data_IF_145773801463
#
_entry.id   IF_145773801463
#
_cell.length_a   1.000
_cell.length_b   1.000
_cell.length_c   1.000
_cell.angle_alpha   90.00
_cell.angle_beta   90.00
_cell.angle_gamma   90.00
#
_symmetry.space_group_name_H-M   'P 1'
#
loop_
_entity.id
_entity.type
_entity.pdbx_description
1 polymer ?
#
# COMPACT_ATOMS: atom_id res chain seq x y z
N UNK A 1 0.21 0.53 -16.22
CA UNK A 1 0.40 1.87 -14.81
C UNK A 1 0.28 3.32 -15.48
N UNK A 2 -1.53 3.75 -15.44
CA UNK A 2 -1.75 5.19 -15.50
C UNK A 2 -0.80 6.23 -14.16
N UNK A 3 0.28 6.41 -14.43
CA UNK A 3 0.81 7.85 -13.58
C UNK A 3 0.13 9.22 -13.63
N UNK A 4 -0.77 9.36 -13.23
CA UNK A 4 -0.94 10.87 -13.25
C UNK A 4 0.40 12.03 -13.39
N UNK A 5 0.23 12.54 -14.06
CA UNK A 5 1.31 13.84 -14.60
C UNK A 5 1.53 14.35 -12.92
N UNK A 6 2.76 14.05 -12.40
CA UNK A 6 2.97 14.95 -10.90
C UNK A 6 2.53 16.40 -10.50
N UNK A 7 1.24 16.94 -10.27
CA UNK A 7 0.49 18.25 -10.01
C UNK A 7 1.82 18.68 -8.72
N UNK A 8 2.69 17.73 -8.57
CA UNK A 8 3.74 18.35 -7.10
C UNK A 8 5.31 18.81 -8.24
N UNK A 9 5.68 19.68 -7.98
CA UNK A 9 7.46 20.16 -8.73
C UNK A 9 8.12 19.35 -7.65
N UNK A 10 8.17 18.18 -7.96
CA UNK A 10 9.59 17.42 -7.06
C UNK A 10 11.14 17.78 -8.20
N UNK A 11 11.97 17.99 -6.99
CA UNK A 11 13.13 18.53 -7.72
C UNK A 11 13.99 16.92 -7.55
N UNK A 12 14.06 16.59 -6.55
CA UNK A 12 14.94 15.34 -6.57
C UNK A 12 14.38 14.34 -4.89
N UNK A 13 13.68 14.14 -5.65
CA UNK A 13 12.26 13.03 -4.72
C UNK A 13 13.37 12.20 -4.00
N UNK A 14 12.79 11.62 -2.71
CA UNK A 14 13.81 10.01 -2.35
C UNK A 14 12.24 9.47 -2.56
N UNK A 15 12.58 8.10 -2.83
CA UNK A 15 11.29 7.21 -2.62
C UNK A 15 11.79 6.18 -1.36
N UNK A 16 10.59 5.65 -0.40
CA UNK A 16 10.83 5.10 0.60
C UNK A 16 9.34 4.12 0.26
N UNK A 17 9.84 2.48 0.27
CA UNK A 17 9.20 1.64 0.06
C UNK A 17 9.39 0.02 1.04
N UNK A 18 8.27 -0.39 1.82
CA UNK A 18 8.47 -1.65 2.41
C UNK A 18 7.31 -2.44 1.87
N UNK A 19 7.73 -3.79 2.13
CA UNK A 19 6.65 -4.80 1.72
C UNK A 19 6.53 -5.61 2.59
N UNK A 20 5.66 -6.34 3.03
CA UNK A 20 5.33 -7.56 3.28
C UNK A 20 5.85 -8.77 3.01
N UNK A 21 6.14 -9.76 4.59
CA UNK A 21 6.53 -10.99 4.23
C UNK A 21 7.62 -11.33 4.52
N UNK A 22 8.81 -11.95 3.66
CA UNK A 22 10.18 -12.89 4.20
C UNK A 22 11.03 -11.36 4.56
N UNK A 23 11.25 -10.28 4.00
CA UNK A 23 12.00 -8.90 4.80
C UNK A 23 11.61 -8.56 5.47
N UNK A 24 10.83 -8.69 6.54
CA UNK A 24 9.39 -7.96 7.41
C UNK A 24 9.97 -8.53 8.46
N UNK A 25 10.84 -8.98 9.18
CA UNK A 25 10.64 -9.48 10.35
C UNK A 25 10.18 -8.36 11.11
N UNK A 26 9.11 -8.94 12.23
CA UNK A 26 8.35 -8.55 13.44
C UNK A 26 7.52 -6.65 12.63
N UNK A 27 6.97 -7.34 11.42
CA UNK A 27 6.40 -6.07 10.58
C UNK A 27 7.43 -4.50 10.85
N UNK A 28 8.73 -4.77 10.71
CA UNK A 28 10.02 -3.87 11.31
C UNK A 28 9.76 -2.15 9.88
N UNK A 29 9.99 -3.40 8.89
CA UNK A 29 9.43 -2.17 7.37
C UNK A 29 8.34 -1.24 7.40
N UNK A 30 7.83 -2.95 7.39
CA UNK A 30 5.73 -2.24 6.79
C UNK A 30 5.32 -1.03 7.98
N UNK A 31 5.84 -1.26 9.60
CA UNK A 31 5.50 -0.59 10.40
C UNK A 31 5.98 0.81 10.42
N UNK A 32 7.43 0.91 9.75
CA UNK A 32 7.90 2.13 9.87
C UNK A 32 7.12 2.83 8.99
N UNK A 33 6.99 2.41 7.58
CA UNK A 33 6.21 2.94 6.31
C UNK A 33 4.70 3.41 7.39
N UNK A 34 3.61 2.59 7.58
CA UNK A 34 2.34 2.92 8.37
C UNK A 34 2.84 3.85 9.12
N UNK A 35 3.60 3.87 9.98
CA UNK A 35 4.06 5.31 10.99
C UNK A 35 4.14 6.99 10.73
N UNK A 36 5.16 6.14 9.30
CA UNK A 36 4.93 7.81 9.00
C UNK A 36 3.82 8.27 7.86
N UNK A 37 3.57 7.35 7.53
CA UNK A 37 1.64 7.53 6.70
C UNK A 37 0.76 8.09 7.91
N UNK A 38 0.32 7.52 9.06
CA UNK A 38 -0.13 8.12 10.11
C UNK A 38 0.30 9.47 10.65
N UNK A 39 1.58 9.93 10.46
CA UNK A 39 2.28 11.14 11.29
C UNK A 39 2.56 12.34 9.77
N UNK A 40 2.45 11.63 8.18
CA UNK A 40 2.64 12.65 7.34
C UNK A 40 1.19 12.96 6.91
N UNK A 41 1.14 14.10 6.19
CA UNK A 41 0.10 14.31 5.31
C UNK A 41 0.60 13.48 3.84
N UNK A 42 -0.27 12.76 3.34
CA UNK A 42 0.09 11.72 1.80
C UNK A 42 -1.19 11.80 1.22
N UNK A 43 -0.68 11.87 -0.06
CA UNK A 43 -2.10 11.49 -1.12
C UNK A 43 -1.64 10.05 -1.93
N UNK A 44 -2.84 9.57 -2.23
CA UNK A 44 -2.60 8.11 -2.78
C UNK A 44 -2.69 8.54 -4.25
N UNK A 45 -1.26 8.53 -4.85
CA UNK A 45 -0.97 8.23 -6.45
C UNK A 45 -1.43 6.99 -7.25
N UNK A 46 -1.48 6.23 -6.76
CA UNK A 46 -2.06 4.78 -7.31
C UNK A 46 -2.02 3.57 -6.29
N UNK A 47 -2.62 2.77 -7.27
CA UNK A 47 -2.66 1.10 -7.16
C UNK A 47 -2.28 0.47 -8.04
N UNK A 48 -1.51 -0.87 -8.03
CA UNK A 48 -1.04 -1.82 -8.47
C UNK A 48 -2.11 -2.79 -8.33
N UNK A 49 -2.95 -3.63 -9.74
CA UNK A 49 -3.51 -4.50 -9.83
C UNK A 49 -3.05 -5.65 -9.48
N UNK A 50 -3.41 -6.33 -7.87
CA UNK A 50 -2.52 -7.46 -7.63
C UNK A 50 -2.85 -8.52 -8.54
N UNK A 51 -4.15 -9.03 -9.63
CA UNK A 51 -3.89 -10.03 -10.34
C UNK A 51 -2.65 -10.52 -10.98
N UNK A 52 -2.07 -9.30 -11.13
CA UNK A 52 -0.64 -9.28 -12.40
C UNK A 52 0.50 -9.83 -10.98
N UNK A 53 0.50 -9.81 -9.66
CA UNK A 53 1.55 -9.76 -8.73
C UNK A 53 0.88 -10.64 -7.56
N UNK A 54 0.45 -11.16 -7.01
CA UNK A 54 -0.34 -11.75 -5.98
C UNK A 54 -0.88 -13.49 -6.18
N UNK A 55 -0.04 -14.03 -5.86
CA UNK A 55 -0.87 -15.95 -5.57
C UNK A 55 -2.09 -15.57 -4.90
N UNK A 56 -3.10 -15.64 -4.75
CA UNK A 56 -4.45 -15.05 -3.80
C UNK A 56 -4.53 -16.66 -2.98
N UNK A 57 -4.21 -17.65 -3.19
CA UNK A 57 -4.04 -19.01 -2.51
C UNK A 57 -3.24 -18.71 -1.22
N UNK A 58 -1.90 -17.66 -1.71
CA UNK A 58 -1.02 -17.88 -0.57
C UNK A 58 -1.12 -17.01 -0.15
N UNK A 59 -1.46 -15.71 -0.44
CA UNK A 59 -2.09 -14.27 0.05
C UNK A 59 -2.90 -14.60 -0.17
N UNK A 60 -3.59 -14.77 0.75
CA UNK A 60 -5.82 -14.65 0.79
C UNK A 60 -6.31 -13.03 1.41
N UNK A 61 -7.41 -12.99 0.12
CA UNK A 61 -8.05 -11.68 0.88
C UNK A 61 -8.73 -11.54 1.57
N UNK A 62 -8.78 -10.47 3.32
CA UNK A 62 -9.81 -10.30 3.99
C UNK A 62 -11.07 -9.86 3.01
N UNK A 63 -12.01 -10.59 3.90
CA UNK A 63 -13.43 -9.65 3.95
C UNK A 63 -13.17 -9.18 5.27
N UNK A 64 -14.08 -7.85 5.33
CA UNK A 64 -14.68 -7.19 6.78
C UNK A 64 -16.09 -7.13 6.38
N UNK A 65 -16.85 -7.31 6.95
CA UNK A 65 -18.70 -7.07 7.42
C UNK A 65 -18.97 -6.05 7.84
N UNK A 66 -19.94 -5.54 7.67
CA UNK A 66 -20.35 -4.12 8.06
C UNK A 66 -21.78 -4.15 8.20
N UNK A 67 -22.83 -3.79 8.90
CA UNK A 67 -24.20 -3.69 9.33
C UNK A 67 -24.29 -3.49 7.94
N UNK A 68 -24.27 -2.77 6.78
CA UNK A 68 -24.55 -2.48 5.70
C UNK A 68 -24.38 -3.48 4.41
N UNK A 69 -23.68 -4.70 5.23
CA UNK A 69 -22.71 -5.78 3.73
C UNK A 69 -22.34 -4.82 2.89
N UNK A 70 -21.17 -3.71 2.84
CA UNK A 70 -20.22 -3.49 1.98
C UNK A 70 -19.27 -4.59 2.26
N UNK A 71 -18.77 -4.85 1.41
CA UNK A 71 -17.61 -5.90 0.67
C UNK A 71 -16.54 -5.12 0.62
N UNK A 72 -15.66 -4.40 1.92
CA UNK A 72 -14.16 -4.27 0.88
C UNK A 72 -13.36 -5.26 0.94
N UNK A 73 -12.64 -5.26 -0.21
CA UNK A 73 -11.12 -6.47 -0.63
C UNK A 73 -10.42 -5.50 -0.55
#
# INVERSE_FOLDING_TARGET
>A
MHLFESVFSLRKPIMLAAFEGWNDAGESATGAINHLLASWTHHKLGMMDPEDYYDFQVNRPSIKVDEKVVREI
#
